data_IF_726381343497
#
_entry.id   IF_726381343497
#
_cell.length_a   1.000
_cell.length_b   1.000
_cell.length_c   1.000
_cell.angle_alpha   90.00
_cell.angle_beta   90.00
_cell.angle_gamma   90.00
#
_symmetry.space_group_name_H-M   'P 1'
#
loop_
_entity.id
_entity.type
_entity.pdbx_description
1 polymer ?
#
# COMPACT_ATOMS: atom_id res chain seq x y z
N UNK A 1 -3.71 -7.77 -8.20
CA UNK A 1 -3.78 -6.62 -8.16
C UNK A 1 -4.56 -5.88 -8.43
N UNK A 2 -4.97 -4.55 -7.72
CA UNK A 2 -5.25 -3.36 -9.02
C UNK A 2 -4.68 -2.24 -9.42
N UNK A 3 -3.93 -2.25 -8.76
CA UNK A 3 -2.37 -0.94 -9.06
C UNK A 3 -1.96 -1.63 -10.39
N UNK A 4 -1.55 -0.62 -11.62
CA UNK A 4 -1.19 -1.30 -12.78
C UNK A 4 0.07 0.12 -13.28
N UNK A 5 0.27 1.27 -12.23
CA UNK A 5 1.23 2.29 -12.71
C UNK A 5 2.22 1.75 -13.29
N UNK A 6 3.28 0.74 -12.30
CA UNK A 6 4.63 0.36 -12.34
C UNK A 6 4.69 -1.00 -13.74
N UNK A 7 3.44 -1.24 -14.08
CA UNK A 7 3.33 -2.27 -14.77
C UNK A 7 2.89 -1.46 -16.30
N UNK A 8 2.18 -0.34 -16.58
CA UNK A 8 1.98 0.03 -17.89
C UNK A 8 3.30 0.80 -18.38
N UNK A 9 4.03 1.30 -17.06
CA UNK A 9 5.68 1.71 -17.43
C UNK A 9 6.71 0.91 -17.99
N UNK A 10 6.46 -0.53 -17.81
CA UNK A 10 7.65 -1.99 -18.25
C UNK A 10 6.67 -1.92 -19.56
N UNK A 11 5.22 -1.95 -19.77
CA UNK A 11 4.79 -1.79 -21.34
C UNK A 11 5.19 -1.40 -21.80
N UNK A 12 5.34 0.28 -21.73
CA UNK A 12 5.76 0.86 -22.52
C UNK A 12 6.96 1.14 -22.66
N UNK A 13 7.95 0.55 -21.64
CA UNK A 13 9.50 1.10 -21.49
C UNK A 13 9.71 -0.58 -22.97
N UNK A 14 9.27 -1.56 -22.64
CA UNK A 14 9.35 -3.04 -23.36
C UNK A 14 8.99 -2.61 -24.73
N UNK A 15 7.69 -2.15 -25.24
CA UNK A 15 7.51 -2.00 -26.45
C UNK A 15 8.06 -0.90 -27.52
N UNK A 16 8.64 0.07 -26.61
CA UNK A 16 9.56 0.73 -27.43
C UNK A 16 10.93 0.15 -27.96
N UNK A 17 11.39 -0.37 -26.83
CA UNK A 17 12.67 -1.27 -27.32
C UNK A 17 12.25 -2.81 -27.99
N UNK A 18 10.86 -2.87 -28.74
CA UNK A 18 10.77 -3.57 -29.82
C UNK A 18 10.20 -5.39 -29.44
N UNK A 19 10.07 -4.87 -27.84
CA UNK A 19 9.14 -5.87 -27.55
C UNK A 19 7.66 -6.32 -28.00
N UNK A 20 6.87 -6.91 -28.24
CA UNK A 20 5.37 -7.42 -28.70
C UNK A 20 4.89 -7.54 -26.52
N UNK A 21 4.40 -6.61 -26.08
CA UNK A 21 3.78 -6.56 -24.94
C UNK A 21 2.36 -7.43 -24.81
N UNK A 22 2.17 -8.04 -24.24
CA UNK A 22 0.12 -8.32 -24.01
C UNK A 22 0.03 -8.26 -22.46
N UNK A 23 -1.00 -6.66 -22.59
CA UNK A 23 -0.97 -6.26 -21.36
C UNK A 23 -2.36 -7.15 -20.75
N UNK A 24 -2.51 -7.73 -19.95
CA UNK A 24 -4.00 -8.83 -19.61
C UNK A 24 -4.16 -7.86 -18.35
N UNK A 25 -3.87 -6.49 -17.45
CA UNK A 25 -4.68 -5.79 -17.37
C UNK A 25 -4.88 -5.97 -15.56
N UNK A 26 -5.44 -5.53 -15.18
CA UNK A 26 -5.34 -6.26 -13.11
C UNK A 26 -6.60 -6.92 -12.81
N UNK A 27 -6.60 -7.21 -11.68
CA UNK A 27 -7.08 -8.24 -11.45
C UNK A 27 -7.53 -9.96 -11.85
N UNK A 28 -5.98 -9.75 -12.26
CA UNK A 28 -5.92 -11.27 -13.84
C UNK A 28 -5.85 -12.61 -12.20
N UNK A 29 -5.95 -13.41 -12.82
CA UNK A 29 -5.99 -14.89 -11.77
C UNK A 29 -5.19 -15.38 -13.04
N UNK A 30 -5.16 -16.87 -12.27
CA UNK A 30 -4.00 -17.77 -12.80
C UNK A 30 -4.43 -18.52 -14.07
N UNK A 31 -5.59 -18.77 -13.92
CA UNK A 31 -6.40 -19.50 -15.22
C UNK A 31 -6.22 -18.63 -16.60
N UNK A 32 -6.86 -16.59 -16.32
CA UNK A 32 -6.76 -16.04 -17.36
C UNK A 32 -5.40 -16.17 -17.88
N UNK A 33 -4.29 -16.05 -16.89
CA UNK A 33 -2.70 -15.89 -17.11
C UNK A 33 -2.74 -17.45 -17.64
N UNK A 34 -2.96 -18.27 -17.53
CA UNK A 34 -2.47 -19.88 -18.59
C UNK A 34 -3.50 -19.96 -19.76
N UNK A 35 -4.66 -19.19 -19.64
CA UNK A 35 -5.17 -19.15 -20.85
C UNK A 35 -5.09 -17.85 -22.17
N UNK A 36 -4.18 -17.70 -21.70
CA UNK A 36 -3.45 -15.74 -22.16
C UNK A 36 -1.91 -16.89 -22.54
N UNK A 37 -1.26 -17.74 -21.86
CA UNK A 37 0.28 -18.04 -22.10
C UNK A 37 -0.46 -18.72 -23.36
N UNK A 38 -1.38 -19.89 -23.51
CA UNK A 38 -1.94 -20.99 -24.38
C UNK A 38 -2.33 -20.25 -25.76
N UNK A 39 -2.75 -18.96 -25.62
CA UNK A 39 -3.84 -18.43 -26.68
C UNK A 39 -2.47 -17.32 -27.48
N UNK A 40 -1.71 -16.65 -26.58
CA UNK A 40 -0.62 -15.86 -27.14
C UNK A 40 0.96 -16.47 -27.34
N UNK A 41 1.36 -17.81 -26.76
CA UNK A 41 2.25 -18.07 -26.73
C UNK A 41 3.90 -17.39 -26.29
N UNK A 42 3.47 -16.40 -25.67
CA UNK A 42 5.02 -15.63 -24.94
C UNK A 42 6.16 -16.32 -24.85
N UNK A 43 6.91 -15.39 -24.54
CA UNK A 43 8.73 -15.74 -24.34
C UNK A 43 8.88 -15.71 -22.73
N UNK A 44 7.97 -14.69 -22.38
CA UNK A 44 8.21 -13.99 -21.31
C UNK A 44 7.09 -13.73 -20.02
N UNK A 45 7.02 -14.12 -19.24
CA UNK A 45 5.68 -13.92 -17.99
C UNK A 45 6.15 -12.64 -17.26
N UNK A 46 5.13 -11.87 -16.80
CA UNK A 46 5.73 -10.19 -16.05
C UNK A 46 4.55 -10.54 -15.07
N UNK A 47 4.91 -10.09 -13.99
CA UNK A 47 4.05 -10.71 -12.34
C UNK A 47 4.18 -9.12 -11.99
N UNK A 48 3.19 -8.52 -11.80
CA UNK A 48 3.46 -7.44 -10.93
C UNK A 48 2.62 -7.39 -9.64
N UNK A 49 2.88 -6.78 -8.44
CA UNK A 49 1.97 -6.80 -7.31
C UNK A 49 2.59 -5.48 -6.66
N UNK A 50 1.33 -4.56 -5.89
CA UNK A 50 1.81 -3.43 -5.08
C UNK A 50 1.64 -4.13 -2.94
N UNK A 51 0.79 -4.62 -2.79
CA UNK A 51 0.36 -5.41 -1.74
C UNK A 51 1.14 -6.89 -0.89
N UNK A 52 1.53 -6.93 -0.19
CA UNK A 52 1.86 -8.41 0.62
C UNK A 52 0.98 -9.32 0.33
N UNK A 53 -0.05 -9.00 0.01
CA UNK A 53 -1.10 -10.38 -0.24
C UNK A 53 -0.81 -10.36 -1.65
N UNK A 54 -0.59 -10.02 -2.25
CA UNK A 54 -0.50 -9.66 -3.84
C UNK A 54 1.16 -10.98 -4.12
N UNK A 55 2.13 -10.38 -3.40
CA UNK A 55 3.35 -10.83 -3.82
C UNK A 55 3.33 -12.25 -2.88
N UNK A 56 2.36 -13.13 -1.84
CA UNK A 56 1.61 -14.53 -1.64
C UNK A 56 1.11 -15.16 -2.62
N UNK A 57 -0.15 -14.44 -3.27
CA UNK A 57 -0.76 -14.99 -4.74
C UNK A 57 0.00 -15.27 -5.73
N UNK A 58 1.46 -14.34 -5.99
CA UNK A 58 2.46 -14.97 -7.53
C UNK A 58 3.01 -15.82 -6.55
N UNK A 59 2.95 -16.76 -5.19
CA UNK A 59 3.47 -18.10 -5.05
C UNK A 59 2.92 -18.84 -5.39
N UNK A 60 1.17 -18.71 -5.29
CA UNK A 60 0.50 -19.77 -5.74
C UNK A 60 0.25 -19.77 -7.08
N UNK A 61 -0.09 -18.31 -7.88
CA UNK A 61 0.05 -18.74 -9.44
C UNK A 61 1.13 -19.29 -10.06
N UNK A 62 2.86 -19.27 -9.61
CA UNK A 62 4.02 -19.57 -10.06
C UNK A 62 3.50 -21.32 -9.71
N UNK A 63 2.96 -21.43 -8.49
CA UNK A 63 2.96 -22.93 -8.43
C UNK A 63 1.54 -23.61 -9.46
N UNK A 64 0.54 -22.73 -9.63
CA UNK A 64 -0.37 -23.01 -10.62
C UNK A 64 0.31 -23.61 -12.37
N UNK A 65 0.71 -22.45 -12.72
CA UNK A 65 1.72 -22.61 -14.10
C UNK A 65 2.73 -23.56 -13.65
N UNK A 66 3.20 -24.09 -12.73
CA UNK A 66 3.72 -25.32 -12.79
C UNK A 66 3.54 -26.61 -12.99
N UNK A 67 1.72 -26.98 -12.48
CA UNK A 67 1.10 -27.63 -12.63
C UNK A 67 0.50 -28.00 -14.16
N UNK A 68 0.41 -26.96 -14.70
CA UNK A 68 0.43 -26.78 -16.14
C UNK A 68 1.16 -27.20 -17.22
N UNK A 69 2.29 -27.62 -16.43
CA UNK A 69 3.86 -27.68 -17.59
C UNK A 69 4.25 -26.60 -18.04
N UNK A 70 4.11 -25.31 -17.52
CA UNK A 70 4.85 -23.81 -18.12
C UNK A 70 5.64 -23.17 -17.62
N UNK A 71 6.98 -23.34 -18.87
CA UNK A 71 8.14 -23.47 -17.86
C UNK A 71 8.83 -22.36 -18.63
N UNK A 72 8.26 -21.55 -18.95
CA UNK A 72 8.87 -20.34 -19.33
C UNK A 72 9.65 -19.23 -18.79
N UNK A 73 10.43 -18.29 -18.56
CA UNK A 73 11.50 -17.63 -17.50
C UNK A 73 10.01 -16.23 -17.03
N UNK A 74 9.98 -15.95 -15.69
CA UNK A 74 8.90 -15.28 -15.03
C UNK A 74 9.89 -13.93 -14.56
N UNK A 75 9.68 -12.69 -14.50
CA UNK A 75 9.75 -11.62 -14.05
C UNK A 75 8.91 -11.05 -12.84
N UNK A 76 9.74 -11.08 -12.04
CA UNK A 76 8.47 -10.45 -10.79
C UNK A 76 8.67 -9.14 -10.31
N UNK A 77 7.93 -7.99 -10.10
CA UNK A 77 8.39 -6.88 -9.55
C UNK A 77 7.23 -6.37 -9.09
N UNK A 78 7.25 -4.94 -8.38
CA UNK A 78 6.05 -4.13 -7.94
C UNK A 78 6.60 -3.76 -6.31
N UNK A 79 5.77 -2.90 -5.39
CA UNK A 79 6.31 -2.32 -4.73
C UNK A 79 6.61 -3.35 -3.27
N UNK A 80 5.34 -4.39 -3.43
CA UNK A 80 5.74 -5.26 -2.12
C UNK A 80 6.79 -6.23 -2.19
N UNK A 81 7.35 -6.66 -3.35
CA UNK A 81 8.39 -7.76 -3.81
C UNK A 81 9.56 -7.19 -3.22
N UNK A 82 10.11 -8.17 -3.22
CA UNK A 82 11.88 -8.03 -2.43
C UNK A 82 12.67 -9.20 -3.12
N UNK A 83 13.78 -8.59 -3.68
CA UNK A 83 14.46 -9.73 -4.34
C UNK A 83 15.07 -11.15 -3.20
N UNK A 84 14.77 -10.72 -2.03
CA UNK A 84 15.20 -11.98 -0.72
C UNK A 84 13.36 -12.56 -1.06
N UNK A 85 12.20 -11.84 -1.19
CA UNK A 85 11.33 -12.89 -0.81
C UNK A 85 10.94 -13.51 -2.31
N UNK A 86 11.12 -12.98 -3.70
CA UNK A 86 11.58 -13.65 -4.79
C UNK A 86 12.01 -15.01 -4.52
N UNK A 87 13.53 -14.96 -4.24
CA UNK A 87 14.20 -16.16 -4.85
C UNK A 87 14.17 -17.20 -3.46
N UNK A 88 13.58 -16.77 -1.95
CA UNK A 88 13.07 -17.64 -1.00
C UNK A 88 11.63 -18.27 -1.36
N UNK A 89 10.58 -17.79 -1.82
CA UNK A 89 9.32 -18.00 -1.56
C UNK A 89 8.93 -18.38 -2.70
N UNK A 90 9.08 -17.36 -3.96
CA UNK A 90 8.18 -17.36 -5.51
C UNK A 90 9.17 -18.45 -5.66
N UNK A 91 10.36 -18.43 -6.47
CA UNK A 91 11.49 -19.21 -7.16
C UNK A 91 11.24 -20.76 -6.71
N UNK A 92 11.41 -21.38 -5.23
CA UNK A 92 11.13 -22.76 -5.36
C UNK A 92 9.90 -23.48 -5.70
N UNK A 93 9.01 -22.26 -6.11
CA UNK A 93 7.50 -23.16 -6.63
C UNK A 93 7.95 -23.02 -8.09
N UNK A 94 8.57 -22.72 -8.66
CA UNK A 94 8.70 -22.91 -10.42
C UNK A 94 9.70 -23.87 -11.01
N UNK A 95 9.60 -24.56 -12.00
CA UNK A 95 10.32 -25.02 -12.48
C UNK A 95 11.24 -24.30 -13.23
N UNK A 96 11.08 -23.21 -13.75
CA UNK A 96 12.24 -22.39 -14.71
C UNK A 96 12.60 -21.36 -13.67
N UNK A 97 13.44 -20.11 -14.42
CA UNK A 97 13.80 -18.89 -13.72
C UNK A 97 12.62 -18.22 -13.53
N UNK A 98 12.66 -17.53 -11.93
CA UNK A 98 11.51 -16.50 -11.76
C UNK A 98 13.25 -15.48 -10.96
N UNK A 99 12.73 -14.16 -11.48
CA UNK A 99 13.49 -13.38 -11.70
C UNK A 99 13.06 -12.01 -10.89
N UNK A 100 13.51 -11.10 -10.09
CA UNK A 100 13.33 -9.74 -9.68
C UNK A 100 13.50 -8.81 -10.47
N UNK A 101 12.74 -8.23 -10.54
CA UNK A 101 13.05 -6.73 -11.48
C UNK A 101 12.50 -5.77 -10.57
N UNK A 102 13.42 -4.40 -10.31
CA UNK A 102 13.37 -3.63 -9.40
C UNK A 102 12.60 -2.33 -9.63
N UNK A 103 12.55 -2.04 -11.10
CA UNK A 103 11.93 -1.04 -11.89
C UNK A 103 11.67 -1.78 -13.33
N UNK A 104 11.27 -0.59 -14.17
CA UNK A 104 10.60 -1.04 -15.61
C UNK A 104 12.23 -0.92 -16.70
N UNK A 105 13.33 -0.49 -16.23
CA UNK A 105 14.64 -0.26 -16.90
C UNK A 105 15.60 -1.65 -16.51
N UNK A 106 15.45 -2.19 -15.48
CA UNK A 106 16.01 -3.04 -15.30
C UNK A 106 15.51 -4.52 -15.48
N UNK A 107 13.86 -4.31 -15.53
CA UNK A 107 13.63 -5.69 -16.34
C UNK A 107 13.77 -5.59 -17.65
N UNK A 108 13.68 -4.67 -18.31
CA UNK A 108 14.31 -4.60 -20.02
C UNK A 108 15.80 -5.20 -19.85
N UNK A 109 16.59 -4.62 -19.24
CA UNK A 109 18.18 -4.95 -18.77
C UNK A 109 18.41 -6.93 -18.45
N UNK A 110 17.06 -7.20 -18.05
CA UNK A 110 16.95 -8.99 -17.50
C UNK A 110 16.58 -9.12 -18.64
N UNK A 111 15.52 -8.78 -19.53
CA UNK A 111 15.30 -9.16 -20.57
C UNK A 111 16.35 -10.01 -22.06
N UNK A 112 17.17 -8.16 -22.19
CA UNK A 112 18.21 -8.71 -23.22
C UNK A 112 18.98 -9.24 -22.50
N UNK A 113 19.19 -9.60 -20.80
CA UNK A 113 20.17 -10.39 -20.69
C UNK A 113 19.95 -11.71 -21.16
N UNK A 114 18.86 -12.34 -20.97
CA UNK A 114 17.90 -13.77 -21.38
C UNK A 114 18.08 -13.86 -22.89
N UNK A 115 18.05 -12.90 -23.59
CA UNK A 115 17.98 -13.39 -25.24
C UNK A 115 19.48 -13.47 -25.51
N UNK A 116 20.71 -13.11 -24.48
CA UNK A 116 21.86 -13.48 -24.91
C UNK A 116 22.86 -14.38 -24.71
N UNK A 117 23.03 -15.75 -25.27
CA UNK A 117 23.68 -16.70 -24.46
C UNK A 117 24.67 -16.64 -23.16
N UNK A 118 25.52 -15.78 -23.70
CA UNK A 118 26.75 -15.25 -23.00
C UNK A 118 25.83 -15.04 -21.47
N UNK A 119 25.58 -13.51 -21.56
CA UNK A 119 24.83 -13.00 -20.77
C UNK A 119 24.02 -13.80 -19.64
N UNK A 120 23.15 -14.73 -20.44
CA UNK A 120 22.12 -15.29 -19.75
C UNK A 120 22.84 -16.24 -18.88
N UNK A 121 24.16 -16.86 -19.13
CA UNK A 121 25.04 -18.08 -18.42
C UNK A 121 25.05 -17.13 -17.09
N UNK A 122 25.51 -15.52 -17.23
CA UNK A 122 26.13 -15.12 -16.03
C UNK A 122 24.94 -14.89 -14.95
N UNK A 123 24.16 -14.48 -15.56
CA UNK A 123 23.13 -13.79 -14.78
C UNK A 123 22.44 -15.35 -14.35
N UNK A 124 22.32 -16.53 -14.86
CA UNK A 124 21.97 -17.50 -13.92
C UNK A 124 23.03 -18.02 -12.99
N UNK A 125 24.19 -18.08 -12.80
CA UNK A 125 25.27 -18.22 -11.89
C UNK A 125 24.91 -16.78 -11.00
N UNK A 126 24.58 -15.81 -11.22
CA UNK A 126 24.62 -14.65 -9.97
C UNK A 126 22.90 -15.07 -9.24
N UNK A 127 22.19 -15.81 -10.29
CA UNK A 127 20.77 -15.50 -9.44
C UNK A 127 21.24 -17.11 -7.97
N UNK A 128 22.19 -18.07 -8.86
CA UNK A 128 22.00 -18.84 -7.84
C UNK A 128 23.38 -18.85 -6.91
N UNK A 129 24.02 -17.77 -6.64
CA UNK A 129 24.77 -17.08 -5.87
C UNK A 129 24.11 -16.34 -4.95
N UNK A 130 23.03 -15.44 -5.20
CA UNK A 130 22.01 -14.96 -4.50
C UNK A 130 21.20 -15.91 -3.56
N UNK A 131 20.35 -16.68 -4.42
CA UNK A 131 19.81 -17.92 -3.94
C UNK A 131 20.77 -18.39 -2.34
N UNK A 132 22.12 -19.12 -2.95
CA UNK A 132 23.08 -19.25 -1.99
C UNK A 132 23.18 -18.47 -0.70
N UNK A 133 23.13 -17.12 -1.15
CA UNK A 133 23.40 -15.77 -0.11
C UNK A 133 21.90 -16.05 0.90
N UNK A 134 20.96 -15.73 0.75
CA UNK A 134 20.06 -15.76 0.97
C UNK A 134 19.23 -16.92 1.87
N UNK A 135 19.85 -17.92 1.72
CA UNK A 135 19.69 -19.30 2.36
C UNK A 135 20.96 -19.23 3.65
N UNK A 136 21.47 -19.30 3.26
CA UNK A 136 23.01 -19.26 4.13
C UNK A 136 22.46 -18.56 5.43
N UNK A 137 22.06 -17.02 5.58
CA UNK A 137 21.42 -15.86 5.93
C UNK A 137 20.45 -16.16 6.78
N UNK A 138 19.65 -17.09 6.19
CA UNK A 138 18.55 -18.35 6.97
C UNK A 138 19.24 -18.95 7.91
N UNK A 139 20.48 -19.69 8.07
CA UNK A 139 20.91 -20.63 8.69
C UNK A 139 20.15 -19.94 10.54
N UNK A 140 19.99 -20.43 11.41
CA UNK A 140 19.37 -19.55 12.06
C UNK A 140 20.39 -19.25 12.95
N UNK A 141 20.37 -17.96 13.47
CA UNK A 141 21.28 -17.98 15.23
C UNK A 141 20.48 -18.49 16.06
N UNK A 142 20.59 -19.61 16.04
CA UNK A 142 20.40 -20.59 17.18
C UNK A 142 20.72 -20.41 18.36
N UNK A 143 22.20 -19.75 18.67
CA UNK A 143 22.92 -19.20 19.87
C UNK A 143 22.49 -18.12 19.99
N UNK A 144 21.56 -17.37 19.85
CA UNK A 144 21.34 -15.97 20.32
C UNK A 144 19.79 -15.48 20.69
N UNK A 145 18.76 -16.64 20.57
CA UNK A 145 17.30 -16.78 21.27
C UNK A 145 17.17 -16.83 22.17
N UNK A 146 17.98 -17.88 23.10
CA UNK A 146 17.47 -17.90 24.25
C UNK A 146 18.07 -16.91 25.18
N UNK A 147 18.01 -15.63 24.63
CA UNK A 147 17.86 -14.34 25.47
C UNK A 147 16.43 -14.18 26.08
N UNK A 148 16.37 -14.45 27.12
CA UNK A 148 14.91 -14.34 28.38
C UNK A 148 13.79 -13.58 27.96
N UNK A 149 13.56 -14.22 27.17
CA UNK A 149 11.94 -14.05 27.16
C UNK A 149 10.81 -13.64 28.60
N UNK A 150 11.53 -14.02 29.41
CA UNK A 150 11.13 -13.71 31.06
C UNK A 150 11.69 -12.15 31.46
N UNK A 151 11.66 -11.36 30.41
CA UNK A 151 11.88 -10.07 30.73
C UNK A 151 11.68 -9.11 29.54
N UNK A 152 10.71 -9.62 28.88
CA UNK A 152 9.53 -8.83 27.84
C UNK A 152 8.65 -7.97 28.83
N UNK A 153 8.83 -7.16 29.47
CA UNK A 153 7.86 -6.00 30.07
C UNK A 153 7.21 -6.25 28.52
N UNK A 154 5.94 -5.86 28.96
CA UNK A 154 4.63 -5.43 28.35
C UNK A 154 4.98 -4.04 29.13
N UNK A 155 5.37 -2.81 27.70
CA UNK A 155 5.43 -1.63 27.54
C UNK A 155 3.97 -1.43 27.73
N UNK A 156 3.34 -1.00 28.88
CA UNK A 156 2.12 -0.95 29.22
C UNK A 156 2.18 0.42 28.65
N UNK A 157 1.54 0.83 27.80
CA UNK A 157 0.80 1.99 26.83
C UNK A 157 0.21 2.83 28.11
N UNK A 158 0.63 4.25 28.56
CA UNK A 158 -0.06 5.07 29.52
C UNK A 158 -1.84 5.13 29.63
N UNK A 159 -2.44 4.88 30.04
CA UNK A 159 -4.06 5.71 30.01
C UNK A 159 -3.93 7.09 29.93
N UNK A 160 -4.87 7.71 29.14
CA UNK A 160 -4.84 8.90 29.35
C UNK A 160 -5.60 9.55 29.92
N UNK A 161 -5.21 10.57 30.98
CA UNK A 161 -6.43 11.25 32.34
C UNK A 161 -7.47 11.57 31.76
N UNK A 162 -7.11 12.05 30.21
CA UNK A 162 -8.72 12.89 29.48
C UNK A 162 -8.41 12.29 27.94
N UNK A 163 -9.56 11.98 27.50
CA UNK A 163 -9.60 11.10 26.66
C UNK A 163 -9.98 12.76 25.32
N UNK A 164 -9.78 12.90 24.58
CA UNK A 164 -9.78 13.78 23.30
C UNK A 164 -10.82 13.66 22.57
N UNK A 165 -12.22 14.68 22.50
CA UNK A 165 -13.27 13.78 22.86
C UNK A 165 -13.80 14.52 21.21
N UNK A 166 -14.71 13.64 20.20
CA UNK A 166 -14.57 13.88 18.77
C UNK A 166 -15.91 15.30 18.72
N UNK A 167 -15.70 16.19 17.42
CA UNK A 167 -16.92 17.06 17.58
C UNK A 167 -18.79 16.50 17.96
N UNK A 168 -18.92 14.93 17.02
CA UNK A 168 -20.14 14.54 16.93
C UNK A 168 -19.39 13.01 16.64
N UNK A 169 -20.31 11.49 16.77
CA UNK A 169 -20.50 10.71 15.68
C UNK A 169 -21.00 10.17 15.00
N UNK A 170 -21.68 11.54 13.77
CA UNK A 170 -22.31 10.65 12.78
C UNK A 170 -21.23 10.61 11.37
N UNK A 171 -21.96 9.83 10.89
CA UNK A 171 -21.11 9.55 9.67
C UNK A 171 -20.88 11.18 8.69
N UNK A 172 -19.74 11.05 8.23
CA UNK A 172 -19.59 12.41 7.10
C UNK A 172 -19.47 11.63 5.83
N UNK A 173 -19.61 13.13 5.04
CA UNK A 173 -19.15 12.46 3.70
C UNK A 173 -18.75 13.36 2.72
N UNK A 174 -17.88 13.79 2.30
CA UNK A 174 -17.46 15.29 2.30
C UNK A 174 -16.38 15.78 0.90
N UNK A 175 -16.34 16.00 0.21
CA UNK A 175 -15.50 16.54 -1.21
C UNK A 175 -14.21 17.64 -0.56
N UNK A 176 -12.98 17.05 -0.86
CA UNK A 176 -12.08 17.79 -0.51
C UNK A 176 -11.74 19.27 -1.49
N UNK A 177 -11.04 19.98 -0.57
CA UNK A 177 -10.61 21.02 -0.98
C UNK A 177 -9.30 20.65 -2.16
N UNK A 178 -9.22 20.70 -3.29
CA UNK A 178 -8.10 19.69 -4.14
C UNK A 178 -6.56 20.52 -4.12
N UNK A 179 -6.75 22.04 -4.22
CA UNK A 179 -5.84 22.75 -4.05
C UNK A 179 -4.81 22.72 -2.69
N UNK A 180 -5.61 22.36 -1.70
CA UNK A 180 -4.75 22.18 -0.41
C UNK A 180 -4.50 20.63 -0.06
N UNK A 181 -5.58 19.86 -0.71
CA UNK A 181 -5.05 18.42 -0.86
C UNK A 181 -3.38 18.51 -1.24
N UNK A 182 -3.15 19.18 -2.67
CA UNK A 182 -2.06 19.06 -3.40
C UNK A 182 -0.92 19.54 -3.02
N UNK A 183 -0.75 20.55 -2.45
CA UNK A 183 -0.03 20.75 -1.38
C UNK A 183 0.42 20.02 -0.39
N UNK A 184 -0.21 18.91 0.12
CA UNK A 184 0.53 17.83 0.94
C UNK A 184 0.76 16.54 -0.25
N UNK A 185 1.06 16.89 -0.96
CA UNK A 185 1.66 15.70 -2.07
C UNK A 185 3.11 15.70 -1.49
N UNK A 186 3.71 14.22 -1.66
CA UNK A 186 5.18 14.37 -1.60
C UNK A 186 6.37 14.26 -2.84
N UNK A 187 6.53 15.70 -2.91
CA UNK A 187 7.65 15.60 -4.51
C UNK A 187 8.44 14.46 -4.72
N UNK A 188 9.34 13.96 -3.44
CA UNK A 188 10.07 12.62 -4.04
C UNK A 188 9.12 11.59 -4.42
N UNK A 189 7.65 11.52 -3.45
CA UNK A 189 6.75 10.17 -4.09
C UNK A 189 6.98 10.54 -5.67
N UNK A 190 5.84 11.70 -6.16
CA UNK A 190 5.51 11.87 -7.15
C UNK A 190 6.63 11.88 -8.42
N UNK A 191 7.49 12.85 -8.52
CA UNK A 191 8.71 12.86 -9.42
C UNK A 191 9.58 12.00 -9.02
N UNK A 192 10.06 11.82 -7.96
CA UNK A 192 11.42 11.33 -7.90
C UNK A 192 11.13 9.63 -8.68
N UNK A 193 9.70 8.96 -7.64
CA UNK A 193 9.22 7.61 -7.72
C UNK A 193 8.58 7.12 -8.68
N UNK A 194 7.37 7.92 -8.88
CA UNK A 194 6.63 7.85 -10.18
C UNK A 194 6.86 7.86 -10.94
N UNK A 195 7.52 9.04 -11.64
CA UNK A 195 7.49 9.68 -12.93
C UNK A 195 9.09 9.92 -13.33
N UNK A 196 10.12 9.00 -12.50
CA UNK A 196 11.53 8.25 -12.58
C UNK A 196 12.39 9.56 -12.78
N UNK A 197 12.34 10.79 -12.03
CA UNK A 197 12.86 12.29 -12.16
C UNK A 197 14.60 11.36 -11.65
N UNK A 198 15.49 11.85 -11.58
CA UNK A 198 17.12 11.50 -11.71
C UNK A 198 17.44 13.05 -11.07
N UNK A 199 17.94 12.98 -9.74
CA UNK A 199 18.44 13.98 -8.69
C UNK A 199 17.61 14.18 -7.47
N UNK A 200 18.06 15.68 -7.16
CA UNK A 200 17.19 16.08 -6.33
C UNK A 200 16.22 16.85 -6.89
N UNK A 201 14.79 16.33 -7.37
CA UNK A 201 13.92 17.10 -8.23
C UNK A 201 13.66 18.78 -7.02
N UNK A 202 12.98 19.01 -6.27
CA UNK A 202 13.12 20.27 -5.02
C UNK A 202 14.00 21.29 -5.38
N UNK A 203 14.91 20.45 -5.34
CA UNK A 203 16.65 21.30 -5.45
C UNK A 203 16.31 22.13 -7.11
N UNK A 204 16.40 21.02 -7.84
CA UNK A 204 16.70 21.37 -9.62
C UNK A 204 15.43 22.23 -9.70
N UNK A 205 14.15 21.85 -9.24
CA UNK A 205 13.15 22.93 -9.83
C UNK A 205 13.25 24.82 -9.01
N UNK A 206 13.74 24.41 -8.08
CA UNK A 206 14.41 25.95 -7.37
C UNK A 206 15.50 26.67 -8.00
N UNK A 207 16.50 25.69 -8.37
CA UNK A 207 17.22 26.58 -9.34
C UNK A 207 17.22 26.58 -10.85
N UNK A 208 16.19 26.03 -10.88
CA UNK A 208 15.41 26.00 -12.34
C UNK A 208 16.12 25.45 -13.44
N UNK A 209 15.99 24.42 -12.68
CA UNK A 209 16.86 23.30 -14.39
C UNK A 209 16.05 22.77 -15.04
N UNK A 210 16.12 23.02 -16.20
CA UNK A 210 14.98 22.96 -17.24
C UNK A 210 14.62 21.37 -17.51
N UNK A 211 14.95 20.17 -17.22
CA UNK A 211 14.19 19.44 -17.11
C UNK A 211 13.19 19.30 -16.18
N UNK A 212 13.72 19.52 -14.68
CA UNK A 212 12.37 19.68 -13.87
C UNK A 212 11.61 20.90 -13.90
N UNK A 213 11.98 21.70 -14.40
CA UNK A 213 10.67 22.73 -14.86
C UNK A 213 10.00 22.55 -16.21
N UNK A 214 10.51 21.65 -17.39
CA UNK A 214 9.44 20.99 -18.11
C UNK A 214 8.55 20.06 -17.09
N UNK A 215 8.98 19.35 -16.34
CA UNK A 215 8.16 18.09 -15.85
C UNK A 215 7.00 19.05 -14.77
N UNK A 216 7.47 20.00 -14.53
CA UNK A 216 6.87 20.52 -13.38
C UNK A 216 5.61 20.86 -14.09
N UNK A 217 5.34 21.83 -15.36
CA UNK A 217 4.68 22.09 -16.67
C UNK A 217 4.00 21.43 -16.91
N UNK A 218 4.52 20.10 -17.07
CA UNK A 218 3.41 18.91 -17.46
C UNK A 218 2.68 18.46 -16.73
N UNK A 219 3.09 18.51 -15.01
CA UNK A 219 2.48 18.15 -14.38
C UNK A 219 1.10 18.87 -13.91
N UNK A 220 1.49 20.44 -13.62
CA UNK A 220 0.75 21.48 -14.08
C UNK A 220 -0.87 21.22 -15.02
N UNK A 221 -0.45 21.08 -16.41
CA UNK A 221 -1.06 20.90 -17.50
C UNK A 221 -1.97 19.59 -17.35
N UNK A 222 -1.41 18.51 -15.84
CA UNK A 222 -2.31 17.17 -15.99
C UNK A 222 -3.77 17.75 -15.00
N UNK A 223 -2.93 18.49 -14.03
CA UNK A 223 -3.72 19.36 -12.66
C UNK A 223 -4.84 20.08 -13.33
N UNK A 224 -4.36 20.96 -14.23
CA UNK A 224 -6.00 21.30 -15.09
C UNK A 224 -6.78 21.03 -15.52
N UNK A 225 -5.92 19.66 -16.72
CA UNK A 225 -7.09 18.40 -16.83
C UNK A 225 -7.83 17.69 -16.25
N UNK A 226 -7.63 17.51 -14.92
CA UNK A 226 -8.29 16.35 -13.87
C UNK A 226 -9.27 17.73 -13.12
N UNK A 227 -9.15 19.05 -12.43
CA UNK A 227 -10.16 19.99 -12.69
C UNK A 227 -11.48 20.26 -13.59
N UNK A 228 -10.87 19.92 -14.44
CA UNK A 228 -11.80 20.54 -15.78
C UNK A 228 -12.63 19.11 -16.02
N UNK A 229 -12.44 18.06 -15.46
CA UNK A 229 -13.41 16.66 -14.79
C UNK A 229 -14.51 16.32 -13.71
N UNK A 230 -15.64 17.23 -14.13
CA UNK A 230 -16.50 16.95 -13.29
C UNK A 230 -16.30 15.44 -12.41
N UNK A 231 -16.58 14.35 -13.08
CA UNK A 231 -16.01 12.82 -12.62
C UNK A 231 -15.13 12.93 -11.27
N UNK A 232 -13.93 13.78 -11.67
CA UNK A 232 -12.57 13.26 -10.83
C UNK A 232 -12.77 14.47 -9.94
N UNK A 233 -12.93 13.83 -8.07
CA UNK A 233 -12.66 14.54 -7.22
C UNK A 233 -12.67 13.97 -5.76
N UNK A 234 -11.94 14.64 -5.14
CA UNK A 234 -11.49 14.10 -3.80
C UNK A 234 -12.29 14.07 -3.14
N UNK A 235 -12.54 12.64 -2.23
CA UNK A 235 -13.85 12.61 -1.71
C UNK A 235 -13.29 11.80 -0.75
N UNK A 236 -14.08 11.87 0.67
CA UNK A 236 -13.76 11.49 2.02
C UNK A 236 -14.97 11.06 2.48
N UNK A 237 -15.39 9.30 3.17
CA UNK A 237 -16.31 9.79 4.05
C UNK A 237 -15.42 8.93 5.71
N UNK A 238 -15.83 9.66 6.17
CA UNK A 238 -15.46 9.52 8.07
C UNK A 238 -16.32 9.57 8.94
N UNK A 239 -15.77 8.63 10.45
CA UNK A 239 -16.47 8.91 11.41
C UNK A 239 -15.98 8.59 12.56
N UNK A 240 -15.88 8.85 13.69
CA UNK A 240 -16.09 8.71 15.02
C UNK A 240 -16.67 7.61 15.64
N UNK A 241 -16.19 6.80 16.18
CA UNK A 241 -16.75 5.88 16.80
C UNK A 241 -16.19 5.32 18.41
N UNK A 242 -17.31 5.82 19.10
CA UNK A 242 -17.11 5.33 20.40
C UNK A 242 -16.80 3.70 20.81
N UNK A 243 -15.32 3.55 21.37
CA UNK A 243 -14.65 2.31 21.44
C UNK A 243 -13.91 2.02 22.95
N UNK A 244 -13.74 0.84 22.78
CA UNK A 244 -12.84 0.20 24.39
C UNK A 244 -12.02 -0.82 23.65
N UNK A 245 -11.18 -1.54 24.22
CA UNK A 245 -10.13 -2.56 24.38
C UNK A 245 -10.23 -3.70 24.96
N UNK A 246 -10.56 -4.87 24.70
CA UNK A 246 -10.31 -6.40 25.56
C UNK A 246 -9.15 -7.03 24.72
N UNK A 247 -8.46 -7.13 25.70
CA UNK A 247 -7.01 -7.78 25.27
C UNK A 247 -6.60 -7.26 23.69
N UNK A 248 -6.76 -8.12 22.57
CA UNK A 248 -6.08 -8.02 21.55
C UNK A 248 -7.50 -7.06 20.28
N UNK A 249 -8.45 -6.97 21.42
CA UNK A 249 -9.42 -6.60 20.59
C UNK A 249 -9.87 -5.06 20.57
N UNK A 250 -10.44 -4.58 19.41
CA UNK A 250 -11.27 -3.26 19.47
C UNK A 250 -12.34 -3.16 19.39
N UNK A 251 -13.26 -2.92 20.26
CA UNK A 251 -14.67 -2.92 20.15
C UNK A 251 -15.28 -1.65 19.97
N UNK A 252 -15.98 -1.61 18.84
CA UNK A 252 -17.03 -0.49 18.40
C UNK A 252 -18.34 -0.38 18.67
N UNK A 253 -18.49 0.48 19.41
CA UNK A 253 -20.21 0.33 19.64
C UNK A 253 -21.07 1.65 19.11
N UNK A 254 -22.46 1.05 19.23
CA UNK A 254 -22.89 2.06 18.72
C UNK A 254 -23.39 3.75 18.64
N UNK A 255 -23.63 4.52 18.52
CA UNK A 255 -23.35 6.36 18.69
C UNK A 255 -24.16 6.86 19.74
N UNK A 256 -25.45 5.60 19.74
CA UNK A 256 -26.59 6.13 20.71
C UNK A 256 -26.60 5.22 22.19
N UNK A 257 -26.50 3.90 21.78
CA UNK A 257 -26.27 2.93 22.90
C UNK A 257 -24.85 2.37 23.51
N UNK A 258 -24.77 1.68 24.33
CA UNK A 258 -23.75 0.84 24.75
C UNK A 258 -23.31 -0.23 23.78
N UNK A 259 -24.27 -1.13 22.88
CA UNK A 259 -24.11 -1.90 22.07
C UNK A 259 -22.96 -2.00 21.35
N UNK A 260 -22.29 -3.11 21.05
CA UNK A 260 -21.19 -3.63 20.46
C UNK A 260 -21.86 -3.81 18.86
N UNK A 261 -21.35 -3.25 18.03
CA UNK A 261 -21.70 -3.10 16.53
C UNK A 261 -20.64 -3.61 15.69
N UNK A 262 -19.60 -3.73 16.07
CA UNK A 262 -18.23 -4.13 15.28
C UNK A 262 -17.04 -4.69 16.66
N UNK A 263 -16.53 -5.31 16.05
CA UNK A 263 -15.08 -5.58 16.57
C UNK A 263 -13.87 -5.78 15.85
N UNK A 264 -12.70 -5.46 15.88
CA UNK A 264 -11.54 -5.89 15.22
C UNK A 264 -10.66 -6.43 16.18
N UNK A 265 -10.25 -7.53 15.54
CA UNK A 265 -9.55 -8.44 16.19
C UNK A 265 -7.73 -8.15 16.29
N UNK A 266 -6.58 -7.25 16.52
CA UNK A 266 -5.16 -7.08 15.93
C UNK A 266 -4.30 -8.12 16.50
N UNK A 267 -3.21 -7.92 15.82
CA UNK A 267 -2.30 -8.90 16.27
C UNK A 267 -1.07 -8.29 17.48
N UNK A 268 -0.50 -9.13 18.13
CA UNK A 268 0.38 -8.46 18.91
C UNK A 268 1.74 -8.62 19.07
N UNK A 269 2.38 -7.97 18.82
CA UNK A 269 4.04 -8.26 18.61
C UNK A 269 4.85 -9.42 19.57
N UNK A 270 5.20 -10.38 19.35
CA UNK A 270 6.03 -11.61 20.22
C UNK A 270 7.31 -10.68 20.76
N UNK A 271 7.84 -10.53 19.58
CA UNK A 271 9.23 -9.54 20.43
C UNK A 271 9.17 -7.66 20.61
N UNK A 272 10.06 -7.53 21.35
CA UNK A 272 10.30 -5.69 21.72
C UNK A 272 8.90 -5.21 22.97
N UNK A 273 8.39 -4.33 22.45
CA UNK A 273 7.33 -3.74 23.25
C UNK A 273 6.19 -4.51 23.38
N UNK A 274 5.95 -5.35 23.02
CA UNK A 274 4.82 -6.28 22.82
C UNK A 274 3.71 -5.69 22.41
N UNK A 275 3.72 -4.66 21.51
CA UNK A 275 2.68 -3.74 21.30
C UNK A 275 1.42 -4.53 20.38
N UNK A 276 -0.33 -3.83 20.44
CA UNK A 276 -1.06 -4.01 19.73
C UNK A 276 -2.13 -2.93 19.30
N UNK A 277 -2.20 -2.71 18.25
CA UNK A 277 -3.64 -1.85 18.21
C UNK A 277 -4.27 -1.26 18.79
N UNK A 278 -4.71 -2.30 19.79
CA UNK A 278 -5.88 -1.96 20.77
C UNK A 278 -5.62 -1.63 22.35
N UNK A 279 -3.89 -1.50 22.14
CA UNK A 279 -3.58 -0.34 23.64
C UNK A 279 -3.64 0.57 23.67
N UNK A 280 -3.88 1.47 22.02
CA UNK A 280 -4.45 3.00 21.89
C UNK A 280 -5.38 3.19 22.46
N UNK A 281 -6.52 2.35 23.41
CA UNK A 281 -7.91 2.97 23.43
C UNK A 281 -7.61 2.61 25.12
N UNK A 282 -8.66 2.79 25.88
CA UNK A 282 -9.19 2.38 27.25
C UNK A 282 -9.76 1.25 27.14
N UNK A 283 -9.44 0.13 28.37
CA UNK A 283 -10.01 -1.10 28.28
C UNK A 283 -11.39 -0.77 28.58
N UNK A 284 -12.16 -1.93 28.58
CA UNK A 284 -13.60 -2.36 29.05
C UNK A 284 -13.76 -1.59 30.56
N UNK A 285 -12.57 -2.23 31.01
CA UNK A 285 -12.46 -2.20 32.52
C UNK A 285 -12.23 -0.47 32.86
N UNK A 286 -12.06 0.66 31.72
CA UNK A 286 -11.96 1.79 32.36
C UNK A 286 -13.94 2.48 32.46
N UNK A 287 -13.78 3.34 33.36
CA UNK A 287 -15.26 3.69 33.39
C UNK A 287 -15.55 5.14 32.51
N UNK A 288 -14.37 5.17 31.79
CA UNK A 288 -14.27 6.34 30.36
C UNK A 288 -14.10 5.86 29.32
N UNK A 289 -15.33 6.46 28.11
CA UNK A 289 -15.58 6.28 26.83
C UNK A 289 -13.77 6.74 26.39
N UNK A 290 -13.72 5.77 25.01
CA UNK A 290 -12.60 6.09 24.28
C UNK A 290 -13.23 6.17 22.73
N UNK A 291 -12.34 7.12 21.94
CA UNK A 291 -12.85 7.37 20.28
C UNK A 291 -11.66 6.39 19.36
N UNK A 292 -11.98 6.28 18.15
CA UNK A 292 -11.38 6.31 17.31
C UNK A 292 -11.71 6.82 15.96
N UNK A 293 -10.93 7.52 15.01
CA UNK A 293 -12.40 7.73 13.81
C UNK A 293 -11.60 6.60 12.84
N UNK A 294 -12.65 6.15 12.02
CA UNK A 294 -12.07 5.82 10.46
C UNK A 294 -12.19 6.00 9.20
N UNK A 295 -11.81 6.39 8.52
CA UNK A 295 -12.11 7.08 7.30
C UNK A 295 -11.72 6.54 5.79
N UNK A 296 -12.53 6.58 4.88
CA UNK A 296 -12.04 5.79 3.21
C UNK A 296 -12.07 7.43 2.67
N UNK A 297 -10.88 7.50 1.93
CA UNK A 297 -10.55 8.77 0.93
C UNK A 297 -10.52 8.30 -0.69
N UNK A 298 -10.55 8.75 -1.36
CA UNK A 298 -10.88 8.44 -2.61
C UNK A 298 -10.03 9.62 -3.55
N UNK A 299 -9.68 9.95 -4.72
CA UNK A 299 -9.69 10.54 -5.76
C UNK A 299 -10.17 10.06 -7.08
N UNK A 300 -11.45 10.28 -7.62
CA UNK A 300 -11.99 10.15 -8.86
C UNK A 300 -12.70 8.24 -8.65
N UNK A 301 -13.52 8.18 -9.60
CA UNK A 301 -13.69 7.68 -10.17
C UNK A 301 -13.01 7.91 -11.50
N UNK A 302 -12.92 6.82 -12.70
CA UNK A 302 -12.59 7.49 -14.14
C UNK A 302 -11.00 8.00 -14.46
N UNK A 303 -10.03 7.53 -13.44
CA UNK A 303 -8.39 8.14 -13.57
C UNK A 303 -8.46 7.21 -14.93
N UNK A 304 -8.40 5.67 -14.90
CA UNK A 304 -7.83 5.05 -15.77
C UNK A 304 -8.45 5.01 -17.07
N UNK A 305 -10.15 5.32 -17.18
CA UNK A 305 -10.27 5.51 -18.34
C UNK A 305 -9.77 6.73 -18.97
N UNK A 306 -9.40 7.42 -18.22
CA UNK A 306 -8.44 9.08 -18.90
C UNK A 306 -7.53 9.14 -18.79
N UNK A 307 -6.92 8.07 -18.26
CA UNK A 307 -5.15 7.53 -18.97
C UNK A 307 -5.14 7.06 -19.69
N UNK A 308 -6.06 5.80 -20.01
CA UNK A 308 -6.14 5.22 -21.37
C UNK A 308 -6.77 5.83 -22.39
N UNK A 309 -7.18 6.72 -22.23
CA UNK A 309 -7.85 8.12 -23.35
C UNK A 309 -6.34 8.47 -23.88
N UNK A 310 -5.43 9.18 -23.34
CA UNK A 310 -4.30 9.73 -23.44
C UNK A 310 -3.01 8.65 -24.15
N UNK A 311 -2.75 7.63 -23.69
CA UNK A 311 -2.44 6.47 -23.72
C UNK A 311 -2.61 6.06 -25.31
N UNK A 312 -3.96 5.50 -25.29
CA UNK A 312 -4.30 5.60 -27.10
C UNK A 312 -3.87 6.36 -28.13
N UNK A 313 -4.08 7.82 -27.84
CA UNK A 313 -3.36 8.98 -28.46
C UNK A 313 -1.72 9.47 -28.68
N UNK A 314 -1.12 8.42 -27.78
CA UNK A 314 0.52 8.74 -28.17
C UNK A 314 0.92 9.34 -27.05
N UNK A 315 0.27 9.94 -26.06
CA UNK A 315 0.29 10.89 -25.44
C UNK A 315 1.04 10.49 -23.67
N UNK A 316 1.76 9.43 -24.17
CA UNK A 316 2.37 8.60 -23.08
C UNK A 316 3.18 9.28 -21.28
N UNK A 317 3.35 10.40 -21.43
CA UNK A 317 4.00 11.13 -20.67
C UNK A 317 2.32 11.52 -20.11
N UNK A 318 1.88 11.86 -20.29
CA UNK A 318 0.03 12.73 -20.10
C UNK A 318 0.03 11.80 -19.22
N UNK A 319 -0.59 10.69 -20.24
CA UNK A 319 -1.16 9.01 -19.47
C UNK A 319 -0.71 8.74 -17.51
N UNK A 320 0.69 8.32 -18.15
CA UNK A 320 1.31 8.48 -16.71
C UNK A 320 1.28 9.29 -15.65
N UNK A 321 1.61 10.53 -15.93
CA UNK A 321 1.30 11.59 -14.88
C UNK A 321 -0.19 11.38 -14.43
N UNK A 322 -1.48 11.41 -15.59
CA UNK A 322 -2.54 11.31 -14.89
C UNK A 322 -2.14 10.20 -13.47
N UNK A 323 -2.05 8.85 -13.99
CA UNK A 323 -2.53 7.86 -12.98
C UNK A 323 -1.01 8.20 -11.92
N UNK A 324 0.00 8.47 -11.45
CA UNK A 324 0.78 8.69 -11.00
C UNK A 324 0.44 9.91 -9.55
N UNK A 325 -0.39 11.34 -10.10
CA UNK A 325 -0.83 12.29 -9.42
C UNK A 325 -2.30 11.52 -8.82
N UNK A 326 -2.85 10.93 -9.55
CA UNK A 326 -3.89 10.48 -8.63
C UNK A 326 -3.78 9.65 -7.41
N UNK A 327 -2.52 8.44 -7.81
CA UNK A 327 -2.20 7.87 -6.76
C UNK A 327 -1.65 8.64 -5.27
N UNK A 328 -1.28 10.03 -5.61
CA UNK A 328 -0.60 10.42 -4.82
C UNK A 328 -1.33 11.76 -4.40
N UNK A 329 -2.82 11.98 -4.57
CA UNK A 329 -3.44 13.16 -4.79
C UNK A 329 -4.65 11.78 -3.52
N UNK A 330 -4.90 10.71 -3.90
CA UNK A 330 -5.42 10.41 -2.69
C UNK A 330 -4.38 9.72 -1.19
N UNK A 331 -3.12 9.20 -1.34
CA UNK A 331 -2.38 9.05 -0.50
C UNK A 331 -2.57 10.96 0.18
N UNK A 332 -2.34 12.18 -0.22
CA UNK A 332 -2.40 13.32 0.28
C UNK A 332 -3.81 13.69 0.42
N UNK A 333 -4.72 12.90 0.11
CA UNK A 333 -6.42 13.26 0.37
C UNK A 333 -6.25 12.89 2.03
N UNK A 334 -5.80 11.58 2.62
CA UNK A 334 -5.47 10.55 3.34
C UNK A 334 -4.61 11.75 4.69
N UNK A 335 -3.90 12.08 3.80
CA UNK A 335 -3.33 13.20 5.08
C UNK A 335 -3.77 14.50 5.57
N UNK A 336 -4.34 14.85 4.23
CA UNK A 336 -5.44 16.03 4.48
C UNK A 336 -6.92 15.86 5.54
N UNK A 337 -7.61 14.91 5.33
CA UNK A 337 -8.18 14.52 5.95
C UNK A 337 -8.17 13.65 7.77
N UNK A 338 -6.60 13.34 7.95
CA UNK A 338 -5.84 13.03 9.18
C UNK A 338 -5.62 14.03 10.20
N UNK A 339 -5.27 15.44 9.47
CA UNK A 339 -5.09 16.34 9.79
C UNK A 339 -5.90 17.10 10.61
N UNK A 340 -7.27 16.80 9.73
CA UNK A 340 -8.58 17.49 10.04
C UNK A 340 -9.22 16.88 11.30
N UNK A 341 -8.57 15.16 11.37
CA UNK A 341 -9.41 14.12 12.61
C UNK A 341 -8.34 15.00 13.48
N UNK A 342 -7.09 15.33 13.51
CA UNK A 342 -6.30 15.76 14.55
C UNK A 342 -7.37 17.14 15.19
N UNK A 343 -7.89 18.11 14.29
CA UNK A 343 -7.54 19.33 14.58
C UNK A 343 -8.80 19.19 15.37
N UNK A 344 -10.06 18.12 14.90
CA UNK A 344 -11.30 17.98 15.72
C UNK A 344 -11.21 17.77 16.84
N UNK A 345 -10.31 16.63 16.93
CA UNK A 345 -9.74 16.02 18.64
C UNK A 345 -8.89 17.09 19.32
N UNK A 346 -8.98 18.40 18.98
CA UNK A 346 -8.33 19.15 20.03
C UNK A 346 -6.47 19.05 19.40
N UNK A 347 -6.34 18.20 18.82
CA UNK A 347 -4.47 17.74 18.96
C UNK A 347 -3.97 18.67 17.36
N UNK A 348 -3.66 19.82 18.33
CA UNK A 348 -3.25 20.78 17.15
C UNK A 348 -1.63 20.31 16.66
N UNK A 349 -1.30 20.43 16.01
CA UNK A 349 0.16 20.00 15.21
C UNK A 349 1.23 21.67 15.46
N UNK A 350 2.81 21.40 15.75
CA UNK A 350 2.99 22.82 15.57
C UNK A 350 2.72 23.62 14.92
N UNK A 351 2.87 24.81 14.97
CA UNK A 351 2.70 26.03 14.07
C UNK A 351 4.25 25.80 13.28
N UNK A 352 4.95 25.32 13.09
CA UNK A 352 6.61 25.33 12.98
C UNK A 352 6.79 23.79 12.47
N UNK A 353 5.68 22.92 12.16
CA UNK A 353 5.72 22.08 11.72
C UNK A 353 5.43 22.31 10.09
N UNK A 354 6.89 21.44 9.25
CA UNK A 354 7.05 21.00 8.10
C UNK A 354 6.37 19.87 7.25
N UNK A 355 5.20 20.33 5.98
CA UNK A 355 5.73 18.98 5.32
C UNK A 355 6.77 17.46 5.73
N UNK A 356 7.76 17.89 5.52
CA UNK A 356 8.48 16.81 5.90
C UNK A 356 8.47 16.60 7.25
N UNK A 357 8.23 16.93 8.00
CA UNK A 357 7.86 16.58 9.07
C UNK A 357 6.67 15.72 9.28
N UNK A 358 5.89 15.77 8.60
CA UNK A 358 4.49 14.91 8.09
C UNK A 358 4.39 13.91 7.49
N UNK A 359 5.37 13.81 6.55
CA UNK A 359 6.05 12.49 5.96
C UNK A 359 6.56 11.67 6.73
N UNK A 360 7.78 12.07 7.75
CA UNK A 360 7.83 11.20 8.83
C UNK A 360 7.36 10.76 9.97
N UNK A 361 5.96 11.16 9.71
CA UNK A 361 4.83 11.13 10.94
C UNK A 361 5.10 11.85 12.33
N UNK A 362 6.03 13.26 12.26
CA UNK A 362 6.20 13.54 13.06
C UNK A 362 5.07 14.65 14.09
N UNK A 363 3.69 13.84 14.08
CA UNK A 363 2.52 14.68 14.93
C UNK A 363 2.03 13.10 15.97
N UNK A 364 1.29 14.05 16.43
CA UNK A 364 0.22 13.39 17.74
C UNK A 364 -0.76 12.02 17.22
N UNK A 365 -0.92 11.05 17.23
CA UNK A 365 -1.63 10.10 16.48
C UNK A 365 -0.95 9.57 15.45
N UNK A 366 -1.71 8.37 15.18
CA UNK A 366 -1.69 7.99 13.88
C UNK A 366 -2.44 7.42 13.32
N UNK A 367 -2.28 6.96 11.98
CA UNK A 367 -3.52 6.12 10.99
C UNK A 367 -3.11 4.67 10.61
N UNK A 368 -3.46 3.88 10.70
CA UNK A 368 -3.03 2.70 10.58
C UNK A 368 -4.14 2.14 9.13
N UNK A 369 -3.86 1.33 8.34
CA UNK A 369 -4.19 1.21 7.01
C UNK A 369 -3.94 -0.72 6.98
N UNK A 370 -5.40 -1.45 6.83
CA UNK A 370 -5.18 -2.81 6.50
C UNK A 370 -4.23 -2.98 5.31
N UNK A 371 -3.58 -4.42 5.65
CA UNK A 371 -2.69 -5.04 5.18
C UNK A 371 -1.06 -4.14 5.27
N UNK A 372 -0.79 -3.05 5.72
CA UNK A 372 0.12 -2.91 6.68
C UNK A 372 0.64 -3.42 8.08
N UNK A 373 1.86 -3.45 8.20
CA UNK A 373 2.67 -4.20 8.97
C UNK A 373 1.46 -4.63 10.26
N UNK A 374 1.56 -3.43 10.72
CA UNK A 374 0.47 -3.07 12.18
C UNK A 374 -0.42 -3.95 12.16
N UNK A 375 -1.27 -3.67 10.85
CA UNK A 375 -3.09 -4.73 10.53
C UNK A 375 -2.54 -5.62 9.58
N UNK A 376 -2.09 -6.57 9.36
CA UNK A 376 -1.10 -6.93 8.07
C UNK A 376 -2.99 -7.59 7.29
N UNK A 377 -3.97 -8.03 7.97
CA UNK A 377 -5.22 -9.03 7.52
C UNK A 377 -5.67 -7.26 6.30
N UNK A 378 -5.76 -7.93 5.28
CA UNK A 378 -6.97 -6.64 4.25
C UNK A 378 -8.68 -7.19 4.45
N UNK A 379 -8.67 -8.42 5.16
CA UNK A 379 -9.74 -9.07 5.10
C UNK A 379 -10.48 -7.99 6.51
N UNK A 380 -9.82 -7.32 7.35
CA UNK A 380 -10.65 -6.16 8.34
C UNK A 380 -11.08 -5.14 7.37
N UNK A 381 -10.36 -5.02 6.13
CA UNK A 381 -11.31 -3.49 5.52
C UNK A 381 -13.16 -3.98 5.53
N UNK A 382 -13.02 -5.21 5.41
CA UNK A 382 -15.16 -5.63 5.14
C UNK A 382 -15.37 -4.83 6.63
N UNK A 383 -15.16 -5.18 7.89
CA UNK A 383 -15.18 -4.32 8.82
C UNK A 383 -15.88 -2.73 9.03
N UNK A 384 -14.33 -2.34 8.19
CA UNK A 384 -14.76 -1.10 8.03
C UNK A 384 -15.92 -0.34 6.96
N UNK A 385 -15.64 -1.28 5.85
CA UNK A 385 -16.51 -1.28 4.75
C UNK A 385 -18.21 -0.93 5.56
N UNK A 386 -18.37 -1.91 6.67
CA UNK A 386 -19.78 -2.31 6.83
C UNK A 386 -20.40 -1.15 7.74
N UNK A 387 -18.83 -0.63 8.17
CA UNK A 387 -19.32 0.47 9.45
C UNK A 387 -19.34 2.33 8.69
N UNK A 388 -19.17 2.31 7.36
CA UNK A 388 -18.69 3.33 6.89
C UNK A 388 -19.75 3.65 5.87
N UNK A 389 -20.03 2.27 4.68
CA UNK A 389 -20.62 2.08 3.71
C UNK A 389 -19.88 2.57 2.71
N UNK A 390 -18.28 3.03 2.47
CA UNK A 390 -18.13 3.67 1.35
C UNK A 390 -18.44 3.81 -0.10
N UNK A 391 -18.66 2.63 -0.29
CA UNK A 391 -19.67 2.12 -1.45
C UNK A 391 -20.40 3.08 -1.78
N UNK A 392 -21.79 3.06 -1.10
CA UNK A 392 -22.51 3.95 -1.19
C UNK A 392 -22.19 6.16 -0.93
N UNK A 393 -21.07 5.84 0.06
CA UNK A 393 -21.04 7.55 -0.04
C UNK A 393 -19.78 7.88 -0.57
N UNK A 394 -19.20 7.08 -1.14
CA UNK A 394 -17.83 7.76 -2.43
C UNK A 394 -17.63 7.21 -3.16
N UNK A 395 -18.66 6.23 -3.66
CA UNK A 395 -18.53 5.14 -4.37
C UNK A 395 -17.01 4.52 -5.18
N UNK A 396 -16.66 3.78 -3.49
CA UNK A 396 -15.38 2.86 -2.97
C UNK A 396 -15.77 1.68 -3.03
N UNK A 397 -15.40 0.64 -3.84
CA UNK A 397 -15.83 -0.56 -3.88
C UNK A 397 -14.82 -1.60 -3.18
N UNK A 398 -15.20 -2.97 -2.51
CA UNK A 398 -13.63 -4.27 -2.48
C UNK A 398 -14.03 -5.20 -3.14
N UNK A 399 -12.61 -5.26 -3.66
CA UNK A 399 -12.93 -6.16 -4.62
C UNK A 399 -12.44 -8.15 -3.72
N UNK A 400 -12.84 -9.02 -4.21
CA UNK A 400 -12.95 -10.25 -3.67
C UNK A 400 -11.79 -10.35 -2.73
N UNK A 401 -10.71 -9.66 -3.16
CA UNK A 401 -9.56 -10.02 -2.17
C UNK A 401 -9.59 -8.76 -1.33
N UNK A 402 -10.57 -7.99 -1.00
CA UNK A 402 -10.55 -6.94 -0.17
C UNK A 402 -9.33 -5.83 -0.44
N UNK A 403 -9.02 -5.30 -1.74
CA UNK A 403 -8.54 -4.50 -2.71
C UNK A 403 -9.61 -3.33 -2.68
N UNK A 404 -9.01 -1.82 -2.73
CA UNK A 404 -10.26 -0.88 -2.87
C UNK A 404 -10.52 -0.55 -4.10
N UNK A 405 -11.43 -0.37 -4.53
CA UNK A 405 -11.82 0.15 -5.91
C UNK A 405 -12.44 1.24 -6.35
N UNK A 406 -12.21 2.66 -6.60
CA UNK A 406 -10.75 2.89 -7.89
C UNK A 406 -8.88 2.44 -6.38
N UNK A 407 -8.40 2.27 -7.61
CA UNK A 407 -6.76 1.61 -6.50
C UNK A 407 -6.44 3.33 -6.20
N UNK A 408 -6.82 4.46 -6.48
CA UNK A 408 -6.40 5.70 -5.92
C UNK A 408 -7.26 5.58 -4.61
N UNK A 409 -6.68 5.18 -3.59
CA UNK A 409 -8.14 5.04 -2.53
C UNK A 409 -7.12 4.80 -1.29
N UNK A 410 -7.47 5.38 -0.44
CA UNK A 410 -6.79 5.03 1.15
C UNK A 410 -7.88 5.01 2.15
N UNK A 411 -7.94 3.50 2.80
CA UNK A 411 -8.53 3.65 4.16
C UNK A 411 -7.42 3.59 5.66
N UNK A 412 -8.42 3.81 6.46
CA UNK A 412 -7.69 3.94 7.86
C UNK A 412 -8.37 3.83 8.46
N UNK A 413 -7.83 3.80 10.12
CA UNK A 413 -7.95 3.54 11.08
C UNK A 413 -7.25 4.58 11.87
N UNK A 414 -8.06 5.49 12.28
CA UNK A 414 -7.01 6.77 13.65
C UNK A 414 -7.03 6.41 14.85
N UNK A 415 -6.42 6.21 15.76
CA UNK A 415 -5.88 6.75 17.12
C UNK A 415 -5.30 7.67 17.45
N UNK A 416 -5.61 8.04 18.85
CA UNK A 416 -5.28 9.56 18.93
C UNK A 416 -4.64 9.67 19.93
N UNK A 417 -4.36 8.77 20.69
CA UNK A 417 -2.99 8.32 21.29
C UNK A 417 -1.52 8.78 21.27
N UNK A 418 -1.08 9.86 22.18
CA UNK A 418 0.45 10.29 21.93
C UNK A 418 1.63 9.34 21.96
N UNK A 419 1.53 8.27 22.98
CA UNK A 419 2.14 7.23 22.64
C UNK A 419 1.88 6.54 21.09
N UNK A 420 0.94 6.24 20.16
CA UNK A 420 1.09 5.93 19.06
C UNK A 420 2.03 5.83 18.14
N UNK A 421 2.46 4.87 17.49
CA UNK A 421 4.02 4.63 16.59
C UNK A 421 3.77 3.69 16.07
N UNK A 422 3.96 3.71 14.62
CA UNK A 422 4.17 2.65 13.42
C UNK A 422 4.69 1.62 14.15
N UNK A 423 4.56 0.39 14.11
CA UNK A 423 5.32 -0.78 14.60
C UNK A 423 4.68 -2.21 13.09
N UNK A 424 5.62 -2.79 13.74
CA UNK A 424 5.54 -4.35 12.75
C UNK A 424 5.54 -5.65 13.65
N UNK A 425 4.06 -6.32 13.13
CA UNK A 425 4.47 -7.78 13.89
C UNK A 425 5.11 -8.58 13.04
N UNK A 426 6.12 -9.17 13.97
CA UNK A 426 6.33 -10.55 13.65
C UNK A 426 5.80 -11.52 12.76
N UNK A 427 6.59 -12.67 12.35
CA UNK A 427 6.10 -13.62 12.04
C UNK A 427 4.75 -14.48 12.56
N UNK A 428 5.67 -14.79 13.91
CA UNK A 428 4.81 -15.54 15.00
C UNK A 428 3.54 -14.91 15.16
N UNK A 429 3.63 -13.77 15.29
CA UNK A 429 2.27 -12.56 16.10
C UNK A 429 1.39 -12.58 14.55
N UNK A 430 1.64 -12.71 13.33
CA UNK A 430 0.72 -12.95 12.63
C UNK A 430 0.39 -14.36 12.22
N UNK A 431 0.99 -15.32 12.47
CA UNK A 431 0.61 -16.89 12.44
C UNK A 431 -0.32 -17.06 13.47
N UNK A 432 -0.20 -16.30 14.84
CA UNK A 432 -1.17 -16.69 16.37
C UNK A 432 -2.58 -15.61 15.59
N UNK A 433 -2.06 -14.83 15.29
CA UNK A 433 -3.16 -13.79 14.65
C UNK A 433 -4.28 -14.31 13.63
N UNK A 434 -3.93 -15.26 12.81
CA UNK A 434 -4.58 -15.64 11.80
C UNK A 434 -5.25 -17.23 12.25
N UNK A 435 -4.24 -17.56 13.26
CA UNK A 435 -5.09 -18.93 14.11
C UNK A 435 -6.52 -18.43 14.80
N UNK A 436 -6.62 -17.42 15.80
CA UNK A 436 -7.20 -17.16 16.65
C UNK A 436 -8.22 -16.57 15.54
N UNK A 437 -8.47 -15.83 14.45
CA UNK A 437 -9.38 -15.41 13.40
C UNK A 437 -9.82 -17.05 12.75
N UNK A 438 -9.41 -17.65 12.96
CA UNK A 438 -10.10 -19.17 12.70
C UNK A 438 -10.78 -20.51 13.31
N UNK A 439 -10.70 -20.13 14.64
CA UNK A 439 -11.66 -20.56 15.23
C UNK A 439 -12.63 -19.05 15.45
#
# INVERSE_FOLDING_TARGET
>A
DVHDIGKNLVDIILTNNGYKVINLGIKVNSQELIDAYNKYNPNYIGLSGLLVKSAQMMVDTVSDLTNEQIDIPILVGGAALTEKFTYLNIFPNYNNLVIYAKDAMSGLDIINDLNNTKSKEELLIDVDKKIKHFKSNMIPRITKVIADKSTLIKNSIKQLDNIPQPPDLKIHNIVLPIEDVWDLINPAMLYNRHLGYRGNFTNDLKMNVKKAVALFESVNKVKEILKDNENIEAKVVYKFFKTKSENNDLIIYDSNSKNEISRFTFGRQTDKDMLSLSDYVHPLTSDQDDYVCMFVSTYGPDIRELADKYQNKGEFLISHIIQSLALETAEASAEFIHIKIREMWGIKDSPYITNQDIFKAKYIGKRYSFGYPACPRLEDQKILWDLLNPTKNINVDLTEEYMMDPEGSVSAIVFHHPEAKYFNLDNDAIDKLNFEMKK
#
